data_IF_793787686369
#
_entry.id   IF_793787686369
#
_cell.length_a   1.000
_cell.length_b   1.000
_cell.length_c   1.000
_cell.angle_alpha   90.00
_cell.angle_beta   90.00
_cell.angle_gamma   90.00
#
_symmetry.space_group_name_H-M   'P 1'
#
loop_
_entity.id
_entity.type
_entity.pdbx_description
1 polymer ?
#
# COMPACT_ATOMS: atom_id res chain seq x y z
N UNK A 1 15.66 61.36 -3.79
CA UNK A 1 16.84 61.74 -4.74
C UNK A 1 17.30 59.64 -4.93
N UNK A 2 17.27 59.40 -6.21
CA UNK A 2 17.24 58.29 -6.52
C UNK A 2 19.29 58.14 -7.16
N UNK A 3 19.60 57.37 -6.61
CA UNK A 3 20.93 56.90 -6.39
C UNK A 3 21.29 56.45 -8.22
N UNK A 4 21.58 57.29 -8.98
CA UNK A 4 22.21 56.57 -10.11
C UNK A 4 23.34 55.81 -9.57
N UNK A 5 23.43 54.29 -9.80
CA UNK A 5 24.11 53.17 -9.60
C UNK A 5 25.01 53.11 -11.27
N UNK A 6 26.20 53.31 -10.46
CA UNK A 6 27.44 53.21 -11.92
C UNK A 6 27.19 52.04 -12.58
N UNK A 7 26.80 52.33 -13.79
CA UNK A 7 26.32 51.23 -14.90
C UNK A 7 27.73 49.85 -15.21
N UNK A 8 28.90 50.45 -14.78
CA UNK A 8 30.21 49.05 -14.90
C UNK A 8 29.73 48.56 -13.37
N UNK A 9 29.31 48.75 -12.26
CA UNK A 9 28.89 47.95 -11.52
C UNK A 9 27.95 46.48 -11.21
N UNK A 10 27.31 46.90 -12.37
CA UNK A 10 26.06 46.46 -12.78
C UNK A 10 25.72 45.15 -14.08
N UNK A 11 27.71 45.52 -14.72
CA UNK A 11 27.90 44.95 -16.05
C UNK A 11 29.06 43.63 -14.67
N UNK A 12 29.99 43.87 -13.76
CA UNK A 12 30.13 42.94 -12.95
C UNK A 12 29.56 42.28 -12.31
N UNK A 13 28.13 42.82 -11.90
CA UNK A 13 27.43 41.82 -10.99
C UNK A 13 26.34 40.62 -12.22
N UNK A 14 25.84 40.59 -13.07
CA UNK A 14 25.56 40.12 -14.16
C UNK A 14 26.53 38.80 -14.97
N UNK A 15 27.76 39.30 -14.98
CA UNK A 15 28.63 38.33 -15.38
C UNK A 15 29.01 37.33 -14.27
N UNK A 16 29.26 38.09 -13.12
CA UNK A 16 29.34 36.96 -12.05
C UNK A 16 28.25 36.09 -11.45
N UNK A 17 26.98 37.06 -11.73
CA UNK A 17 25.79 35.85 -11.46
C UNK A 17 25.34 35.02 -12.42
N UNK A 18 26.14 35.12 -13.86
CA UNK A 18 26.22 33.86 -14.96
C UNK A 18 27.40 33.08 -14.75
N UNK A 19 28.68 33.85 -14.09
CA UNK A 19 29.83 32.52 -13.48
C UNK A 19 29.73 31.78 -12.44
N UNK A 20 28.83 32.10 -11.87
CA UNK A 20 28.22 31.43 -10.46
C UNK A 20 27.28 30.85 -11.30
N UNK A 21 26.49 30.89 -11.52
CA UNK A 21 25.23 29.66 -12.08
C UNK A 21 25.94 28.65 -13.23
N UNK A 22 26.72 28.74 -13.93
CA UNK A 22 27.47 28.52 -14.91
C UNK A 22 28.35 27.38 -14.04
N UNK A 23 29.00 27.70 -13.04
CA UNK A 23 30.05 26.69 -12.15
C UNK A 23 28.80 25.64 -11.16
N UNK A 24 28.27 26.17 -10.94
CA UNK A 24 27.01 25.23 -9.98
C UNK A 24 26.48 24.34 -11.34
N UNK A 25 26.35 24.57 -12.39
CA UNK A 25 25.49 23.29 -13.17
C UNK A 25 26.67 22.75 -13.66
N UNK A 26 27.80 23.31 -13.76
CA UNK A 26 29.38 22.50 -14.20
C UNK A 26 29.54 21.28 -12.92
N UNK A 27 28.99 21.76 -11.97
CA UNK A 27 29.04 20.85 -10.41
C UNK A 27 28.01 19.24 -10.49
N UNK A 28 26.83 20.39 -11.34
CA UNK A 28 25.84 19.53 -11.65
C UNK A 28 26.12 18.14 -12.05
N UNK A 29 26.47 18.39 -13.37
CA UNK A 29 26.73 17.75 -14.66
C UNK A 29 27.84 16.89 -13.99
N UNK A 30 29.07 17.60 -13.10
CA UNK A 30 30.24 16.46 -13.16
C UNK A 30 29.83 15.65 -11.79
N UNK A 31 28.55 15.81 -11.27
CA UNK A 31 27.90 14.93 -9.70
C UNK A 31 26.87 13.84 -10.73
N UNK A 32 26.45 14.46 -11.36
CA UNK A 32 25.68 12.99 -12.73
C UNK A 32 26.90 12.24 -13.36
N UNK A 33 27.91 12.74 -13.98
CA UNK A 33 28.46 11.87 -14.62
C UNK A 33 29.03 10.93 -13.55
N UNK A 34 29.38 11.07 -12.81
CA UNK A 34 29.92 10.35 -11.52
C UNK A 34 29.38 9.54 -10.85
N UNK A 35 27.62 9.40 -10.72
CA UNK A 35 26.74 8.63 -10.13
C UNK A 35 26.59 7.78 -11.37
N UNK A 36 26.68 8.40 -12.81
CA UNK A 36 25.96 7.50 -13.85
C UNK A 36 27.01 6.40 -14.28
N UNK A 37 28.80 6.88 -13.84
CA UNK A 37 29.92 5.66 -14.32
C UNK A 37 29.71 4.89 -13.29
N UNK A 38 29.24 5.09 -12.13
CA UNK A 38 28.91 4.22 -11.15
C UNK A 38 28.24 3.10 -11.55
N UNK A 39 27.06 3.19 -12.04
CA UNK A 39 25.81 2.26 -12.52
C UNK A 39 26.61 1.37 -13.45
N UNK A 40 27.42 2.04 -14.68
CA UNK A 40 27.56 0.80 -15.68
C UNK A 40 28.98 -0.19 -15.28
N UNK A 41 29.86 0.25 -14.18
CA UNK A 41 30.81 -1.16 -13.67
C UNK A 41 30.20 -2.39 -12.59
N UNK A 42 28.70 -2.20 -12.40
CA UNK A 42 27.83 -3.16 -12.21
C UNK A 42 27.69 -4.51 -13.23
N UNK A 43 28.58 -4.67 -13.74
CA UNK A 43 28.49 -6.14 -14.60
C UNK A 43 27.53 -6.73 -13.75
N UNK A 44 26.46 -7.28 -14.18
CA UNK A 44 25.39 -8.83 -13.43
C UNK A 44 26.32 -10.04 -13.06
N UNK A 45 27.65 -10.37 -12.29
CA UNK A 45 27.80 -11.27 -12.21
C UNK A 45 26.94 -12.32 -11.86
N UNK A 46 26.96 -13.12 -12.96
CA UNK A 46 26.43 -14.50 -14.04
C UNK A 46 26.70 -15.22 -12.18
N UNK A 47 25.49 -15.64 -11.31
CA UNK A 47 25.52 -16.13 -10.69
C UNK A 47 25.02 -17.78 -11.23
N UNK A 48 26.54 -18.20 -11.24
CA UNK A 48 26.31 -19.58 -11.56
C UNK A 48 25.68 -20.58 -11.81
N UNK A 49 26.35 -21.08 -13.42
CA UNK A 49 25.54 -22.13 -13.89
C UNK A 49 26.04 -23.42 -13.20
N UNK A 50 25.85 -24.37 -12.59
CA UNK A 50 26.27 -25.58 -12.15
C UNK A 50 26.12 -26.53 -13.17
N UNK A 51 27.57 -26.94 -13.32
CA UNK A 51 28.03 -28.02 -14.25
C UNK A 51 26.90 -29.04 -14.13
N UNK A 52 26.38 -29.59 -15.53
CA UNK A 52 25.81 -30.54 -15.27
C UNK A 52 26.88 -31.58 -15.46
N UNK A 53 26.96 -32.50 -14.36
CA UNK A 53 27.79 -33.66 -14.64
C UNK A 53 26.97 -35.00 -15.19
N UNK A 54 27.44 -35.47 -16.69
CA UNK A 54 27.65 -36.17 -17.05
C UNK A 54 28.17 -37.58 -16.02
N UNK A 55 27.65 -38.96 -16.34
CA UNK A 55 28.25 -40.12 -16.11
C UNK A 55 28.86 -40.49 -14.68
N UNK A 56 28.30 -41.11 -13.76
CA UNK A 56 28.71 -42.44 -13.35
C UNK A 56 27.17 -43.48 -13.47
N UNK A 57 27.58 -44.52 -14.14
CA UNK A 57 27.04 -45.58 -13.63
C UNK A 57 27.09 -46.18 -12.00
N UNK A 58 26.48 -46.43 -11.53
CA UNK A 58 25.97 -47.27 -10.63
C UNK A 58 24.54 -47.79 -10.25
N UNK A 59 24.57 -48.83 -10.90
CA UNK A 59 23.12 -49.72 -10.54
C UNK A 59 23.50 -50.00 -8.74
N UNK A 60 22.09 -49.25 -8.37
CA UNK A 60 21.34 -49.33 -6.74
C UNK A 60 20.39 -48.34 -6.98
N UNK A 61 18.98 -48.43 -7.55
CA UNK A 61 17.93 -47.89 -7.37
C UNK A 61 17.09 -47.91 -6.42
N UNK A 62 16.99 -47.40 -4.80
CA UNK A 62 16.38 -47.33 -4.02
C UNK A 62 15.00 -46.46 -4.23
N UNK A 63 14.10 -47.18 -4.23
CA UNK A 63 12.91 -46.03 -4.37
C UNK A 63 12.44 -45.24 -3.27
N UNK A 64 12.89 -45.30 -2.10
CA UNK A 64 12.48 -44.79 -0.77
C UNK A 64 12.50 -43.08 -0.40
N UNK A 65 14.24 -43.11 -1.28
CA UNK A 65 15.01 -42.00 -0.66
C UNK A 65 14.47 -40.49 -1.32
N UNK A 66 13.29 -40.72 -2.32
CA UNK A 66 12.88 -39.42 -3.23
C UNK A 66 11.73 -38.92 -2.56
N UNK A 67 10.59 -39.44 -1.59
CA UNK A 67 9.96 -39.38 -1.22
C UNK A 67 9.96 -38.11 0.32
N UNK A 68 11.40 -38.23 0.98
CA UNK A 68 11.54 -37.49 1.95
C UNK A 68 12.03 -35.98 1.94
N UNK A 69 12.42 -35.38 0.19
CA UNK A 69 13.25 -34.62 -0.20
C UNK A 69 12.28 -33.21 -0.77
N UNK A 70 10.89 -33.74 -1.20
CA UNK A 70 9.98 -32.27 -1.46
C UNK A 70 9.02 -32.05 -0.12
N UNK A 71 9.56 -32.25 0.90
CA UNK A 71 8.86 -31.52 1.78
C UNK A 71 9.52 -30.40 3.24
N UNK A 72 10.42 -29.28 2.08
CA UNK A 72 11.17 -28.89 2.96
C UNK A 72 11.33 -27.31 1.96
N UNK A 73 10.24 -27.08 1.46
CA UNK A 73 10.39 -25.85 1.05
C UNK A 73 8.99 -25.45 0.60
N UNK A 74 8.59 -24.66 1.39
CA UNK A 74 6.86 -23.89 1.17
C UNK A 74 5.86 -24.93 2.07
N UNK A 75 6.07 -23.71 3.69
CA UNK A 75 5.19 -23.78 4.43
C UNK A 75 4.24 -23.22 4.02
N UNK A 76 3.16 -23.61 3.43
CA UNK A 76 1.99 -23.54 3.31
C UNK A 76 1.07 -24.15 4.42
N UNK A 77 0.53 -23.49 5.17
CA UNK A 77 -0.54 -24.11 6.32
C UNK A 77 -1.91 -23.67 5.19
N UNK A 78 -2.34 -25.11 5.21
CA UNK A 78 -3.62 -25.15 4.64
C UNK A 78 -3.89 -26.63 5.42
N UNK A 79 -4.70 -25.98 6.70
CA UNK A 79 -5.52 -27.31 7.44
C UNK A 79 -6.51 -27.70 6.57
N UNK A 80 -7.12 -28.97 5.88
CA UNK A 80 -8.23 -28.88 5.24
C UNK A 80 -9.25 -29.26 6.35
N UNK A 81 -10.68 -29.18 5.98
CA UNK A 81 -12.04 -29.22 6.88
C UNK A 81 -11.98 -31.22 6.93
N UNK A 82 -11.67 -31.51 8.15
CA UNK A 82 -12.41 -32.81 8.50
C UNK A 82 -13.88 -32.81 8.65
N UNK A 83 -14.42 -32.87 7.29
CA UNK A 83 -15.70 -34.21 7.60
C UNK A 83 -15.67 -34.82 7.10
N UNK A 84 -16.31 -35.83 7.85
CA UNK A 84 -17.06 -37.41 7.86
C UNK A 84 -15.59 -38.54 8.69
N UNK A 85 -15.93 -38.34 9.91
CA UNK A 85 -15.71 -40.26 10.46
C UNK A 85 -16.64 -40.02 12.09
N UNK A 86 -17.46 -39.95 12.26
CA UNK A 86 -18.53 -40.42 13.08
C UNK A 86 -19.34 -40.89 13.11
N UNK A 87 -19.40 -41.63 11.97
CA UNK A 87 -20.99 -42.93 12.48
C UNK A 87 -20.02 -44.54 13.09
N UNK A 88 -20.95 -44.61 13.77
CA UNK A 88 -21.43 -45.69 14.10
C UNK A 88 -20.60 -45.55 16.08
N UNK A 89 -21.16 -46.19 17.10
CA UNK A 89 -21.55 -47.00 18.06
C UNK A 89 -22.69 -46.39 18.95
N UNK A 90 -23.80 -47.59 19.24
CA UNK A 90 -25.14 -47.62 19.66
C UNK A 90 -25.55 -46.81 20.81
N UNK A 91 -26.81 -46.41 21.08
CA UNK A 91 -27.64 -46.28 22.06
C UNK A 91 -27.35 -47.32 23.58
N UNK A 92 -27.34 -46.22 24.15
CA UNK A 92 -28.13 -46.35 25.75
C UNK A 92 -29.19 -45.13 26.23
N UNK A 93 -30.28 -45.47 26.32
CA UNK A 93 -30.94 -44.66 27.38
C UNK A 93 -30.50 -44.65 28.91
N UNK A 94 -30.93 -43.13 29.12
CA UNK A 94 -31.93 -42.79 30.43
C UNK A 94 -31.52 -41.71 30.85
N UNK A 95 -32.56 -40.73 31.01
CA UNK A 95 -32.46 -39.87 32.15
C UNK A 95 -32.04 -39.23 32.46
N UNK A 96 -31.71 -37.65 32.53
CA UNK A 96 -32.34 -36.80 33.25
C UNK A 96 -32.81 -35.59 33.29
N UNK A 97 -33.42 -35.03 32.86
CA UNK A 97 -34.01 -33.52 33.13
C UNK A 97 -33.48 -32.59 34.44
N UNK A 98 -32.68 -31.64 33.80
CA UNK A 98 -32.14 -30.42 34.48
C UNK A 98 -31.74 -29.84 33.97
N UNK A 99 -33.01 -29.01 33.71
CA UNK A 99 -33.00 -27.30 32.52
C UNK A 99 -33.13 -25.99 33.65
N UNK A 100 -31.35 -26.19 33.75
CA UNK A 100 -30.85 -24.91 34.40
C UNK A 100 -31.16 -23.55 33.50
N UNK A 101 -32.32 -22.98 33.74
CA UNK A 101 -32.26 -21.82 32.95
C UNK A 101 -32.01 -20.41 33.35
N UNK A 102 -30.49 -20.76 32.89
CA UNK A 102 -29.64 -19.40 32.93
C UNK A 102 -30.20 -18.23 31.79
N UNK A 103 -30.62 -16.86 32.62
CA UNK A 103 -30.94 -15.71 31.13
C UNK A 103 -30.14 -15.89 30.51
N UNK A 104 -30.24 -15.59 29.36
CA UNK A 104 -29.22 -15.02 28.02
C UNK A 104 -28.56 -14.18 28.48
N UNK A 105 -27.02 -13.78 28.25
CA UNK A 105 -26.42 -13.48 29.17
C UNK A 105 -26.58 -12.38 27.76
N UNK A 106 -26.67 -11.04 27.63
CA UNK A 106 -26.54 -10.19 26.71
C UNK A 106 -25.07 -10.01 26.31
N UNK A 107 -24.45 -10.84 24.86
CA UNK A 107 -23.25 -10.76 24.55
C UNK A 107 -23.03 -9.48 24.37
N UNK A 108 -22.53 -8.13 25.37
CA UNK A 108 -22.17 -7.04 25.57
C UNK A 108 -21.10 -7.51 24.43
N UNK A 109 -20.88 -6.79 23.27
CA UNK A 109 -19.85 -6.68 22.19
C UNK A 109 -18.86 -6.29 22.98
N UNK A 110 -18.03 -7.36 23.43
CA UNK A 110 -16.49 -7.21 23.83
C UNK A 110 -15.67 -6.41 22.42
N UNK A 111 -16.21 -6.24 21.85
CA UNK A 111 -15.13 -4.95 21.00
C UNK A 111 -14.04 -4.76 21.37
N UNK A 112 -13.36 -5.62 21.30
CA UNK A 112 -11.76 -5.06 21.61
C UNK A 112 -11.94 -4.07 20.19
N UNK A 113 -12.14 -2.77 20.62
CA UNK A 113 -11.59 -2.01 19.89
C UNK A 113 -10.42 -1.70 20.61
N UNK A 114 -9.37 -2.29 19.08
CA UNK A 114 -8.26 -2.23 19.02
C UNK A 114 -7.79 -0.56 19.81
N UNK A 115 -7.01 -0.21 20.15
CA UNK A 115 -6.94 1.39 20.27
C UNK A 115 -6.29 2.09 19.17
N UNK A 116 -6.29 1.70 18.07
CA UNK A 116 -5.31 1.93 17.00
C UNK A 116 -7.03 1.93 16.05
N UNK A 117 -8.28 1.74 16.04
CA UNK A 117 -8.92 2.15 15.37
C UNK A 117 -9.70 3.71 15.79
N UNK A 118 -9.44 4.10 14.43
CA UNK A 118 -9.88 5.84 14.72
C UNK A 118 -11.51 5.47 14.89
N UNK A 119 -11.85 6.29 15.59
CA UNK A 119 -13.54 6.59 16.07
C UNK A 119 -13.80 7.24 14.85
N UNK A 120 -14.29 6.77 13.77
CA UNK A 120 -14.57 7.79 12.74
C UNK A 120 -16.12 6.85 11.85
N UNK A 121 -16.70 7.88 11.15
CA UNK A 121 -17.54 7.12 10.16
C UNK A 121 -16.85 6.55 8.58
N UNK A 122 -16.40 7.97 8.50
CA UNK A 122 -15.48 7.97 6.97
C UNK A 122 -13.77 8.25 7.26
N UNK A 123 -12.97 7.42 6.45
CA UNK A 123 -11.65 7.79 6.79
C UNK A 123 -11.32 8.09 5.42
N UNK A 124 -10.19 8.89 4.97
CA UNK A 124 -9.73 9.50 3.97
C UNK A 124 -8.18 8.86 4.45
N UNK A 125 -7.37 8.42 3.01
CA UNK A 125 -6.11 8.19 3.52
C UNK A 125 -5.05 8.46 2.76
N UNK A 126 -4.40 8.65 2.95
CA UNK A 126 -3.13 9.24 2.45
C UNK A 126 -2.24 7.97 1.97
N UNK A 127 -1.61 8.25 0.99
CA UNK A 127 -0.50 7.37 0.40
C UNK A 127 0.95 6.70 1.27
N UNK A 128 1.01 7.42 2.32
CA UNK A 128 1.86 6.78 3.12
C UNK A 128 1.11 5.55 3.95
N UNK A 129 -0.06 5.75 4.41
CA UNK A 129 -1.09 4.63 5.08
C UNK A 129 -1.02 3.52 3.95
N UNK A 130 -1.54 3.27 2.71
CA UNK A 130 -1.14 2.69 1.91
C UNK A 130 0.34 1.73 1.63
N UNK A 131 1.21 2.34 1.48
CA UNK A 131 2.45 1.90 1.71
C UNK A 131 3.03 1.42 3.44
N UNK A 132 2.71 1.86 4.33
CA UNK A 132 3.28 1.42 5.57
C UNK A 132 2.52 0.89 7.16
N UNK A 133 1.09 1.47 6.29
CA UNK A 133 -0.15 0.54 7.46
C UNK A 133 -1.25 -0.25 6.73
N UNK A 134 -0.75 -1.25 5.48
CA UNK A 134 -1.80 -1.43 4.41
C UNK A 134 -2.82 -2.52 5.88
N UNK A 135 -2.21 -3.09 6.66
CA UNK A 135 -2.88 -3.89 7.26
C UNK A 135 -4.21 -3.18 8.16
N UNK A 136 -3.74 -1.62 8.95
CA UNK A 136 -4.92 -0.95 9.12
C UNK A 136 -6.22 -0.91 7.99
N UNK A 137 -5.61 -0.46 6.99
CA UNK A 137 -6.84 -0.08 6.01
C UNK A 137 -7.57 -1.78 5.47
N UNK A 138 -7.27 -2.62 5.59
CA UNK A 138 -7.94 -4.07 5.88
C UNK A 138 -8.81 -3.92 7.12
N UNK A 139 -8.47 -3.94 8.35
CA UNK A 139 -9.07 -3.93 9.63
C UNK A 139 -10.00 -3.09 9.53
N UNK A 140 -9.66 -2.02 9.22
CA UNK A 140 -11.37 -0.97 8.66
C UNK A 140 -11.86 -1.52 7.60
N UNK A 141 -12.09 -2.10 6.80
CA UNK A 141 -12.27 -2.32 5.96
C UNK A 141 -13.13 -4.04 6.05
N UNK A 142 -13.11 -4.73 7.00
CA UNK A 142 -13.80 -5.67 8.06
C UNK A 142 -14.51 -4.84 8.83
N UNK A 143 -13.87 -4.38 9.80
CA UNK A 143 -14.77 -3.77 11.37
C UNK A 143 -16.09 -3.64 11.13
N UNK A 144 -16.59 -2.98 9.50
CA UNK A 144 -17.91 -3.26 9.41
C UNK A 144 -18.85 -1.70 9.86
N UNK A 145 -17.64 -0.63 10.20
CA UNK A 145 -18.14 0.52 11.47
C UNK A 145 -18.10 1.57 10.01
N UNK A 146 -16.94 1.41 9.65
CA UNK A 146 -16.15 2.38 9.37
C UNK A 146 -16.15 2.69 7.47
N UNK A 147 -16.35 3.74 6.81
CA UNK A 147 -16.49 3.59 5.32
C UNK A 147 -14.72 4.59 5.01
N UNK A 148 -13.80 3.44 4.23
CA UNK A 148 -12.53 3.97 3.77
C UNK A 148 -12.66 4.65 1.98
N UNK A 149 -12.47 5.29 2.17
CA UNK A 149 -12.15 6.51 0.64
C UNK A 149 -10.36 6.62 0.89
N UNK A 150 -10.00 6.42 -0.82
CA UNK A 150 -8.82 6.29 -1.68
C UNK A 150 -9.11 7.53 -2.62
N UNK A 151 -8.21 8.90 -2.11
CA UNK A 151 -8.17 9.68 -2.99
C UNK A 151 -7.67 9.16 -4.51
N UNK A 152 -7.93 9.69 -5.75
CA UNK A 152 -7.57 9.49 -7.26
C UNK A 152 -5.65 9.65 -6.72
N UNK A 153 -5.38 10.68 -6.00
CA UNK A 153 -4.18 11.18 -5.82
C UNK A 153 -3.21 10.08 -5.39
N UNK A 154 -3.73 9.62 -4.50
CA UNK A 154 -2.86 8.31 -3.94
C UNK A 154 -2.97 7.21 -4.60
N UNK A 155 -3.80 6.85 -5.53
CA UNK A 155 -3.96 5.76 -6.49
C UNK A 155 -2.40 6.42 -7.74
N UNK A 156 -2.23 7.69 -8.40
CA UNK A 156 -1.42 7.98 -9.01
C UNK A 156 -0.58 7.74 -8.28
N UNK A 157 0.12 8.34 -7.22
CA UNK A 157 1.57 7.86 -6.63
C UNK A 157 1.44 6.38 -6.35
N UNK A 158 1.29 5.64 -6.20
CA UNK A 158 0.93 4.45 -5.54
C UNK A 158 1.59 3.45 -7.37
N UNK A 159 1.37 4.39 -8.79
CA UNK A 159 1.55 3.75 -10.08
C UNK A 159 3.00 4.74 -10.35
N UNK A 160 3.38 5.97 -9.35
CA UNK A 160 4.94 6.00 -9.91
C UNK A 160 5.76 5.37 -9.14
N UNK A 161 5.05 4.53 -7.40
CA UNK A 161 5.94 4.28 -6.85
C UNK A 161 6.16 2.31 -6.97
N UNK A 162 5.17 1.88 -7.66
CA UNK A 162 4.98 0.13 -8.03
C UNK A 162 6.43 0.58 -9.30
N UNK A 163 6.85 1.48 -9.62
CA UNK A 163 8.37 1.43 -10.81
C UNK A 163 9.77 1.10 -9.83
N UNK A 164 10.39 -0.14 -10.34
CA UNK A 164 11.69 -0.27 -9.37
C UNK A 164 11.50 -1.26 -8.47
N UNK A 165 12.55 -1.80 -7.93
CA UNK A 165 12.66 -3.08 -7.04
C UNK A 165 12.87 -2.97 -5.51
N UNK A 166 12.68 -1.58 -5.00
CA UNK A 166 12.69 -0.93 -3.48
C UNK A 166 12.06 -1.40 -2.86
N UNK A 167 11.70 -1.79 -1.36
CA UNK A 167 10.85 -2.29 -0.43
C UNK A 167 9.84 -1.54 -0.60
N UNK A 168 9.38 -0.13 -1.60
CA UNK A 168 8.74 0.93 -1.32
C UNK A 168 7.33 -0.06 -2.71
N UNK A 169 8.09 -0.23 -3.58
CA UNK A 169 7.48 -0.57 -4.51
C UNK A 169 6.98 -1.84 -4.27
N UNK A 170 7.65 -2.64 -3.77
CA UNK A 170 7.13 -4.16 -3.49
C UNK A 170 5.99 -3.68 -2.64
N UNK A 171 5.97 -3.08 -1.42
CA UNK A 171 4.92 -2.33 -1.11
C UNK A 171 3.51 -1.84 -1.72
N UNK A 172 3.91 -1.17 -2.33
CA UNK A 172 2.76 -0.33 -3.56
C UNK A 172 2.52 -1.29 -4.30
N UNK A 173 2.95 -2.30 -4.89
CA UNK A 173 2.20 -3.32 -5.86
C UNK A 173 1.49 -4.37 -4.43
N UNK A 174 1.50 -4.20 -3.34
CA UNK A 174 0.63 -5.38 -2.90
C UNK A 174 -0.40 -4.38 -2.26
N UNK A 175 -0.97 -2.84 -1.95
CA UNK A 175 -1.39 -2.00 -2.08
C UNK A 175 -2.52 -1.82 -2.84
N UNK A 176 -1.57 -1.91 -4.33
CA UNK A 176 -2.52 -1.83 -5.38
C UNK A 176 -3.26 -2.95 -5.75
N UNK A 177 -3.05 -4.53 -5.31
CA UNK A 177 -3.51 -5.72 -5.11
C UNK A 177 -4.69 -5.44 -4.63
N UNK A 178 -4.04 -5.51 -3.06
CA UNK A 178 -5.36 -5.43 -1.92
C UNK A 178 -6.71 -4.10 -2.86
N UNK A 179 -6.09 -3.19 -3.22
CA UNK A 179 -7.15 -2.16 -3.95
C UNK A 179 -7.99 -2.99 -4.98
N UNK A 180 -7.23 -3.78 -5.68
CA UNK A 180 -7.85 -4.20 -6.97
C UNK A 180 -8.84 -5.25 -6.37
N UNK A 181 -8.61 -5.48 -4.91
CA UNK A 181 -9.29 -7.05 -4.83
C UNK A 181 -10.52 -6.30 -3.90
N UNK A 182 -10.12 -5.15 -3.07
CA UNK A 182 -11.48 -4.90 -2.39
C UNK A 182 -12.51 -3.91 -3.24
N UNK A 183 -11.88 -2.79 -3.95
CA UNK A 183 -13.16 -1.56 -4.90
C UNK A 183 -13.41 -1.81 -5.61
N UNK A 184 -14.88 -1.99 -5.19
CA UNK A 184 -15.90 -2.42 -5.56
C UNK A 184 -16.38 -3.85 -5.80
N UNK A 185 -15.82 -4.53 -4.66
CA UNK A 185 -16.29 -5.69 -4.09
C UNK A 185 -16.72 -5.62 -2.60
N UNK A 186 -16.39 -4.67 -2.12
CA UNK A 186 -16.78 -4.10 -0.52
C UNK A 186 -16.99 -3.03 -0.34
N UNK A 187 -18.40 -2.43 -0.19
CA UNK A 187 -19.04 -1.15 -0.02
C UNK A 187 -18.48 -0.38 0.80
N UNK A 188 -17.26 -0.80 2.00
CA UNK A 188 -16.71 -0.34 2.65
C UNK A 188 -15.84 0.62 2.54
N UNK A 189 -14.69 -0.18 0.94
CA UNK A 189 -13.83 0.58 0.52
C UNK A 189 -14.45 1.72 -0.92
N UNK A 190 -14.20 2.94 -1.32
CA UNK A 190 -14.39 3.45 -2.79
C UNK A 190 -13.08 3.89 -2.90
N UNK A 191 -12.90 4.15 -3.94
CA UNK A 191 -12.43 5.57 -4.49
C UNK A 191 -12.67 7.01 -4.82
N UNK A 192 -12.27 7.81 -4.21
CA UNK A 192 -12.63 9.47 -4.85
C UNK A 192 -12.84 9.60 -6.26
N UNK A 193 -14.34 9.92 -6.42
CA UNK A 193 -15.08 10.78 -7.36
C UNK A 193 -14.32 11.77 -7.89
N UNK A 194 -14.10 11.42 -9.30
CA UNK A 194 -13.52 12.55 -10.09
C UNK A 194 -14.12 14.40 -9.92
N UNK A 195 -15.31 14.32 -9.63
CA UNK A 195 -15.71 15.74 -9.18
C UNK A 195 -15.96 15.87 -7.71
N UNK A 196 -15.09 14.48 -6.78
CA UNK A 196 -15.65 14.78 -5.55
C UNK A 196 -14.36 15.28 -4.92
N UNK A 197 -14.32 16.83 -5.32
CA UNK A 197 -13.34 17.74 -4.84
C UNK A 197 -13.13 19.17 -4.35
N UNK A 198 -12.84 19.58 -3.12
CA UNK A 198 -13.18 21.00 -2.99
C UNK A 198 -11.46 21.59 -4.10
N UNK A 199 -12.01 22.78 -4.80
CA UNK A 199 -11.00 23.30 -5.66
C UNK A 199 -10.15 24.45 -4.15
N UNK A 200 -8.84 23.76 -4.46
CA UNK A 200 -7.34 24.47 -3.44
C UNK A 200 -7.69 25.71 -3.21
N UNK A 201 -8.42 26.88 -4.33
CA UNK A 201 -8.32 28.21 -4.19
C UNK A 201 -9.28 29.13 -3.19
N UNK A 202 -10.50 27.50 -2.85
CA UNK A 202 -11.64 27.98 -2.52
C UNK A 202 -11.36 27.48 -0.98
N UNK A 203 -10.12 26.33 -0.73
CA UNK A 203 -9.55 26.05 0.48
C UNK A 203 -8.76 27.24 1.37
N UNK A 204 -8.35 27.69 0.45
CA UNK A 204 -6.82 28.72 0.72
C UNK A 204 -7.76 30.09 1.57
N UNK A 205 -8.62 30.68 0.07
CA UNK A 205 -9.58 32.00 0.60
C UNK A 205 -10.50 31.70 2.08
N UNK A 206 -11.13 30.60 2.04
CA UNK A 206 -11.99 30.26 3.52
C UNK A 206 -10.62 30.19 4.72
N UNK A 207 -9.52 29.51 4.92
CA UNK A 207 -8.57 29.84 5.71
C UNK A 207 -8.12 30.92 5.99
N UNK A 208 -7.78 32.00 4.72
CA UNK A 208 -7.60 33.70 5.34
C UNK A 208 -8.90 34.06 5.68
N UNK A 209 -10.05 34.26 5.88
CA UNK A 209 -11.09 34.71 6.28
C UNK A 209 -11.51 33.85 7.59
N UNK A 210 -11.11 32.59 7.92
CA UNK A 210 -11.68 31.91 9.46
C UNK A 210 -10.62 32.61 10.22
N UNK A 211 -9.56 32.51 9.83
CA UNK A 211 -8.13 32.76 11.47
C UNK A 211 -8.86 34.14 11.97
N UNK A 212 -9.13 34.15 13.10
CA UNK A 212 -9.09 35.39 13.83
C UNK A 212 -7.53 35.87 13.84
N UNK A 213 -7.22 36.76 13.00
CA UNK A 213 -6.21 37.20 12.48
C UNK A 213 -5.84 38.31 14.22
N UNK A 214 -5.01 37.74 15.48
CA UNK A 214 -4.35 38.37 16.39
C UNK A 214 -4.05 39.69 15.34
N UNK A 215 -4.96 40.88 16.05
CA UNK A 215 -4.71 41.95 15.20
C UNK A 215 -3.08 43.07 14.55
N UNK A 216 -2.05 42.15 14.63
CA UNK A 216 -0.88 43.00 15.04
C UNK A 216 0.24 42.04 14.66
N UNK A 217 0.10 40.54 14.05
CA UNK A 217 1.17 39.73 13.61
C UNK A 217 0.75 39.77 12.13
N UNK A 218 1.75 40.37 11.13
CA UNK A 218 1.76 40.74 10.12
C UNK A 218 2.53 39.05 9.42
N UNK A 219 0.96 38.52 9.12
CA UNK A 219 1.39 37.45 8.64
C UNK A 219 1.56 36.88 7.17
N UNK A 220 2.80 37.62 6.99
CA UNK A 220 3.80 37.40 5.58
C UNK A 220 4.09 36.39 4.98
N UNK A 221 3.73 35.06 6.02
CA UNK A 221 4.44 34.23 5.73
C UNK A 221 2.92 33.12 4.36
N UNK A 222 2.27 33.68 4.52
CA UNK A 222 1.15 33.02 3.37
C UNK A 222 0.39 33.09 2.49
N UNK A 223 1.36 35.10 2.24
CA UNK A 223 0.57 35.94 1.25
C UNK A 223 1.56 35.96 -0.26
N UNK A 224 2.53 34.97 0.36
CA UNK A 224 3.65 35.20 -0.69
C UNK A 224 3.46 33.84 -1.91
N UNK A 225 2.47 32.41 -1.13
CA UNK A 225 2.45 31.54 -1.39
C UNK A 225 1.35 30.36 -1.51
N UNK A 226 0.27 31.23 -1.76
CA UNK A 226 -1.12 30.25 -2.40
C UNK A 226 0.22 29.41 -3.33
N UNK A 227 1.02 29.30 -4.09
CA UNK A 227 1.86 28.83 -4.46
C UNK A 227 2.96 27.55 -4.65
N UNK A 228 2.99 27.49 -3.18
CA UNK A 228 3.65 26.85 -2.22
C UNK A 228 3.63 25.32 -1.74
N UNK A 229 2.46 24.92 -1.73
CA UNK A 229 2.24 23.69 -1.93
C UNK A 229 2.04 22.62 -3.07
N UNK A 230 3.30 21.55 -3.05
CA UNK A 230 3.03 20.68 -4.31
C UNK A 230 1.81 20.15 -4.57
N UNK A 231 1.59 20.21 -5.96
CA UNK A 231 -0.20 19.68 -6.36
C UNK A 231 -0.56 18.73 -6.03
N UNK A 232 0.45 16.97 -5.81
CA UNK A 232 -0.01 16.60 -5.31
C UNK A 232 -0.76 16.18 -3.51
N UNK A 233 -0.37 17.09 -3.16
CA UNK A 233 -0.58 16.85 -1.37
C UNK A 233 -2.05 18.20 -2.04
N UNK A 234 -1.92 19.28 -2.59
CA UNK A 234 -3.41 19.87 -2.99
C UNK A 234 -4.09 18.99 -2.87
N UNK A 235 -4.18 18.01 -4.50
CA UNK A 235 -5.15 17.06 -4.40
C UNK A 235 -5.53 16.22 -3.32
N UNK A 236 -4.90 15.69 -2.54
CA UNK A 236 -5.34 14.90 -1.27
C UNK A 236 -6.05 15.66 -0.19
N UNK A 237 -5.42 16.88 0.00
CA UNK A 237 -5.87 17.80 0.63
C UNK A 237 -7.48 17.75 0.30
N UNK A 238 -7.86 18.29 -0.95
CA UNK A 238 -8.82 18.72 -1.57
C UNK A 238 -10.16 17.81 -1.18
N UNK A 239 -9.47 16.47 -1.42
CA UNK A 239 -10.40 15.42 -0.98
C UNK A 239 -11.25 15.07 0.13
N UNK A 240 -10.12 15.31 1.45
CA UNK A 240 -10.34 14.82 2.59
C UNK A 240 -11.50 16.23 3.12
N UNK A 241 -10.71 17.95 2.16
CA UNK A 241 -12.17 19.05 2.35
C UNK A 241 -13.16 18.28 1.93
N UNK A 242 -13.32 17.82 0.36
CA UNK A 242 -14.81 17.89 0.08
C UNK A 242 -15.41 16.99 0.97
N UNK A 243 -15.28 15.29 1.49
CA UNK A 243 -15.87 14.00 2.25
C UNK A 243 -16.00 15.10 3.41
N UNK A 244 -15.27 15.66 4.02
CA UNK A 244 -15.38 16.64 5.36
C UNK A 244 -16.70 17.73 5.13
N UNK A 245 -17.00 18.18 4.22
CA UNK A 245 -17.90 19.18 3.63
C UNK A 245 -18.92 18.91 3.00
N UNK A 246 -18.94 19.18 1.46
CA UNK A 246 -19.74 19.14 0.63
C UNK A 246 -20.09 17.58 0.51
N UNK A 247 -19.55 16.97 0.96
CA UNK A 247 -19.88 14.94 0.35
C UNK A 247 -20.46 14.35 1.14
N UNK A 248 -20.04 15.00 2.86
CA UNK A 248 -21.10 14.65 3.68
C UNK A 248 -22.11 15.51 4.64
N UNK A 249 -23.18 14.84 3.87
CA UNK A 249 -24.52 15.94 3.98
C UNK A 249 -24.77 15.07 5.40
N UNK A 250 -24.42 14.03 5.45
CA UNK A 250 -25.35 13.35 6.45
C UNK A 250 -24.42 14.11 8.38
N UNK A 251 -23.60 14.91 7.77
CA UNK A 251 -22.34 14.85 8.98
C UNK A 251 -22.25 13.82 9.59
N UNK A 252 -21.21 12.90 9.39
CA UNK A 252 -20.47 11.87 9.84
C UNK A 252 -19.11 12.22 10.10
N UNK A 253 -18.48 11.25 10.44
CA UNK A 253 -17.41 12.31 11.92
C UNK A 253 -16.51 11.89 10.41
N UNK A 254 -15.72 13.09 9.28
CA UNK A 254 -14.50 12.26 8.66
C UNK A 254 -13.29 12.80 9.42
N UNK A 255 -12.31 12.10 9.08
CA UNK A 255 -10.60 12.21 9.94
C UNK A 255 -9.99 11.47 8.57
N UNK A 256 -8.97 12.53 8.29
CA UNK A 256 -7.92 11.89 7.05
C UNK A 256 -6.28 11.37 8.19
N UNK A 257 -6.68 10.14 7.38
CA UNK A 257 -5.16 9.06 7.91
C UNK A 257 -3.94 9.15 7.22
N UNK A 258 -2.96 9.76 8.40
CA UNK A 258 -1.67 9.54 7.59
C UNK A 258 -0.66 8.88 8.58
N UNK A 259 0.93 8.39 8.07
CA UNK A 259 1.61 7.58 8.94
C UNK A 259 2.35 8.51 9.93
N UNK A 260 2.90 8.37 11.11
CA UNK A 260 3.62 9.34 11.89
C UNK A 260 5.31 9.27 11.05
N UNK A 261 5.20 10.59 10.28
CA UNK A 261 6.91 10.57 9.82
C UNK A 261 8.12 10.71 11.08
N UNK A 262 7.77 10.01 12.21
CA UNK A 262 8.65 9.84 13.32
C UNK A 262 9.38 8.19 12.50
N UNK A 263 7.98 7.69 12.83
CA UNK A 263 8.67 5.81 12.01
C UNK A 263 9.44 5.70 10.90
N UNK A 264 9.38 6.61 10.19
CA UNK A 264 9.93 6.82 8.68
C UNK A 264 11.55 7.21 8.64
N UNK A 265 12.22 6.00 8.63
CA UNK A 265 13.53 6.40 8.52
C UNK A 265 13.77 6.73 7.05
N UNK A 266 13.99 8.19 6.65
CA UNK A 266 14.01 8.75 5.45
C UNK A 266 15.05 7.77 4.83
N UNK A 267 14.28 7.35 3.50
CA UNK A 267 15.13 6.04 2.68
C UNK A 267 15.62 6.73 1.52
N UNK A 268 16.17 8.29 1.97
CA UNK A 268 16.97 8.98 0.59
C UNK A 268 16.56 8.96 -0.62
N UNK A 269 15.22 8.93 -0.90
CA UNK A 269 14.65 8.45 -2.23
C UNK A 269 13.96 8.99 -2.45
N UNK A 270 13.86 9.65 -4.13
CA UNK A 270 13.79 10.56 -4.79
C UNK A 270 11.80 11.00 -4.33
N UNK A 271 11.22 9.91 -4.00
CA UNK A 271 9.77 10.08 -3.69
C UNK A 271 9.20 9.29 -2.34
N UNK A 272 10.55 10.25 -1.24
CA UNK A 272 10.09 9.61 0.05
C UNK A 272 9.48 10.50 0.43
N UNK A 273 9.20 12.21 0.03
CA UNK A 273 7.99 13.04 0.50
C UNK A 273 7.10 12.51 -0.05
N UNK A 274 6.43 11.75 -1.11
CA UNK A 274 5.50 11.28 -1.48
C UNK A 274 4.76 10.22 -0.19
N UNK A 275 5.51 9.72 0.99
CA UNK A 275 5.07 8.36 1.08
C UNK A 275 5.31 8.46 2.77
N UNK A 276 5.84 9.81 3.23
CA UNK A 276 6.35 9.97 4.58
C UNK A 276 4.91 10.72 5.19
N UNK A 277 4.34 11.25 4.60
CA UNK A 277 2.67 11.40 5.03
C UNK A 277 3.13 13.46 6.02
N UNK A 278 4.37 13.51 6.02
CA UNK A 278 4.89 14.82 7.22
C UNK A 278 3.84 15.83 6.45
N UNK A 279 4.26 16.25 5.59
CA UNK A 279 3.74 17.65 4.63
C UNK A 279 2.04 17.52 4.55
N UNK A 280 1.68 16.72 4.59
CA UNK A 280 0.32 15.87 4.19
C UNK A 280 -0.22 16.41 5.51
N UNK A 281 -0.15 15.62 7.01
CA UNK A 281 -0.42 16.24 8.46
C UNK A 281 -0.33 17.56 8.94
N UNK A 282 1.30 18.35 8.64
CA UNK A 282 0.94 19.74 8.25
C UNK A 282 0.27 20.68 8.15
N UNK A 283 -0.21 20.00 6.76
CA UNK A 283 -1.13 21.23 5.87
C UNK A 283 -2.60 21.02 6.21
N UNK A 284 -3.18 19.40 6.61
CA UNK A 284 -4.07 19.05 6.91
C UNK A 284 -4.55 20.07 8.32
N UNK A 285 -3.73 20.00 9.11
CA UNK A 285 -3.85 20.51 10.76
C UNK A 285 -4.33 21.96 10.55
N UNK A 286 -3.41 22.69 9.55
CA UNK A 286 -3.67 23.59 9.09
C UNK A 286 -4.94 24.56 8.30
N UNK A 287 -5.55 23.56 7.76
CA UNK A 287 -6.72 23.85 7.24
C UNK A 287 -7.58 23.20 8.26
N UNK A 288 -7.70 22.97 9.41
CA UNK A 288 -8.47 22.34 10.20
C UNK A 288 -9.59 21.07 9.93
N UNK A 289 -8.71 20.23 9.37
CA UNK A 289 -8.73 18.94 9.47
C UNK A 289 -8.52 18.14 10.40
N UNK A 290 -9.18 17.17 11.41
CA UNK A 290 -9.24 16.17 11.72
C UNK A 290 -8.13 15.00 11.27
N UNK A 291 -6.87 15.18 11.57
CA UNK A 291 -5.91 14.16 11.25
C UNK A 291 -5.74 13.53 12.17
N UNK A 292 -5.49 12.12 12.19
CA UNK A 292 -5.00 10.61 12.82
C UNK A 292 -4.13 10.20 12.29
N UNK A 293 -3.20 10.08 13.40
CA UNK A 293 -1.56 9.49 12.61
C UNK A 293 -1.30 8.18 13.37
N UNK A 294 -1.09 7.09 12.37
CA UNK A 294 -0.77 5.63 12.05
C UNK A 294 0.63 5.46 12.47
N UNK A 295 0.68 4.48 13.12
CA UNK A 295 2.12 3.84 13.40
C UNK A 295 2.21 3.14 12.36
N UNK A 296 3.42 3.02 11.82
CA UNK A 296 3.58 2.11 10.99
C UNK A 296 4.04 0.75 11.10
N UNK A 297 3.57 0.02 10.42
CA UNK A 297 3.68 -1.49 10.73
C UNK A 297 4.55 -2.02 10.50
N UNK A 298 5.36 -2.61 11.46
CA UNK A 298 6.69 -3.59 11.84
C UNK A 298 6.38 -4.61 10.43
N UNK A 299 7.36 -4.87 9.22
CA UNK A 299 7.12 -6.15 8.41
C UNK A 299 7.48 -6.91 9.01
N UNK A 300 6.09 -8.17 8.60
CA UNK A 300 5.90 -9.67 9.20
C UNK A 300 6.98 -10.01 8.33
N UNK A 301 7.64 -10.56 9.29
CA UNK A 301 9.09 -11.01 9.64
C UNK A 301 10.12 -11.03 10.00
N UNK A 302 10.62 -9.77 10.62
CA UNK A 302 11.36 -9.06 11.36
C UNK A 302 10.82 -9.83 12.84
N UNK A 303 11.77 -10.86 13.05
CA UNK A 303 11.87 -11.59 14.42
C UNK A 303 11.74 -10.89 15.41
N UNK A 304 10.91 -10.52 16.72
CA UNK A 304 10.37 -9.33 17.51
C UNK A 304 12.10 -10.37 18.46
N UNK A 305 13.22 -9.50 18.60
CA UNK A 305 14.66 -9.38 19.18
C UNK A 305 13.93 -9.61 20.52
N UNK A 306 13.56 -10.89 21.39
CA UNK A 306 12.82 -11.21 22.56
C UNK A 306 11.73 -12.56 22.76
N UNK A 307 10.97 -12.54 21.38
CA UNK A 307 10.14 -13.56 22.01
C UNK A 307 11.02 -15.02 21.50
N UNK A 308 11.91 -15.24 21.66
CA UNK A 308 12.81 -16.65 22.27
C UNK A 308 11.94 -16.86 23.25
N UNK A 309 10.95 -17.61 22.68
CA UNK A 309 9.81 -18.63 24.03
C UNK A 309 11.09 -19.75 24.38
N UNK A 310 11.35 -19.47 25.20
CA UNK A 310 11.52 -20.27 26.22
C UNK A 310 10.59 -21.81 25.82
N UNK A 311 10.81 -22.14 24.93
CA UNK A 311 10.80 -24.21 24.50
C UNK A 311 11.77 -24.11 25.17
N UNK A 312 12.00 -24.56 26.68
CA UNK A 312 11.17 -25.41 27.10
C UNK A 312 11.18 -26.88 26.63
N UNK A 313 12.07 -27.44 26.93
CA UNK A 313 13.05 -28.42 26.41
C UNK A 313 11.78 -29.67 27.05
N UNK A 314 11.18 -30.14 26.09
CA UNK A 314 10.47 -31.62 25.67
C UNK A 314 11.22 -32.76 25.28
N UNK A 315 12.26 -33.31 25.77
CA UNK A 315 13.20 -34.37 25.75
C UNK A 315 11.74 -35.60 25.71
N UNK A 316 11.78 -36.06 24.90
CA UNK A 316 11.06 -37.63 24.90
C UNK A 316 10.29 -37.90 23.30
N UNK A 317 11.19 -38.20 22.67
CA UNK A 317 11.23 -39.54 23.14
C UNK A 317 10.20 -40.86 22.16
N UNK A 318 10.35 -40.98 21.07
CA UNK A 318 9.40 -41.86 20.31
C UNK A 318 9.49 -42.51 19.12
N UNK A 319 10.38 -43.43 18.97
CA UNK A 319 10.85 -44.38 17.69
C UNK A 319 9.29 -45.16 17.60
N UNK A 320 9.13 -45.18 16.59
CA UNK A 320 7.89 -46.34 16.19
C UNK A 320 8.30 -46.46 14.56
N UNK A 321 9.05 -47.34 13.98
CA UNK A 321 9.51 -47.63 12.80
C UNK A 321 7.52 -48.50 12.47
N UNK A 322 7.89 -47.94 11.40
CA UNK A 322 6.50 -49.18 10.87
C UNK A 322 6.52 -49.09 9.31
N UNK A 323 6.48 -50.17 8.16
CA UNK A 323 6.38 -50.49 7.16
C UNK A 323 5.60 -50.07 5.73
N UNK A 324 6.44 -50.51 4.71
CA UNK A 324 5.67 -49.66 3.35
C UNK A 324 4.55 -50.19 2.81
N UNK A 325 3.47 -50.17 2.87
CA UNK A 325 2.22 -50.71 2.55
C UNK A 325 1.63 -49.90 1.46
N UNK A 326 1.93 -50.11 0.28
CA UNK A 326 2.01 -49.65 -1.07
C UNK A 326 0.19 -49.84 -1.42
N UNK A 327 -0.53 -49.01 -2.35
CA UNK A 327 -1.46 -49.27 -3.29
C UNK A 327 -1.74 -48.22 -4.27
N UNK A 328 -1.51 -48.65 -5.41
CA UNK A 328 -1.70 -48.19 -6.34
C UNK A 328 -3.87 -47.44 -6.17
N UNK A 329 -3.93 -46.58 -7.00
CA UNK A 329 -5.17 -46.20 -7.99
C UNK A 329 -5.64 -44.81 -8.08
N UNK A 330 -5.87 -44.49 -9.70
CA UNK A 330 -6.54 -43.59 -10.01
C UNK A 330 -5.64 -42.08 -10.40
N UNK A 331 -5.35 -42.06 -11.20
CA UNK A 331 -5.79 -41.46 -12.86
C UNK A 331 -7.45 -40.94 -12.41
N UNK A 332 -7.09 -39.68 -12.11
CA UNK A 332 -7.77 -38.36 -11.69
C UNK A 332 -7.78 -37.31 -13.08
N UNK A 333 -8.99 -37.17 -13.59
CA UNK A 333 -8.88 -36.53 -14.90
C UNK A 333 -7.97 -35.09 -14.85
N UNK A 334 -7.77 -35.15 -16.56
CA UNK A 334 -7.94 -33.64 -16.97
C UNK A 334 -8.83 -32.68 -16.60
N UNK A 335 -8.94 -31.79 -15.95
CA UNK A 335 -10.16 -30.70 -16.10
C UNK A 335 -9.35 -30.38 -17.34
N UNK A 336 -10.19 -30.68 -18.67
CA UNK A 336 -10.50 -29.52 -19.94
C UNK A 336 -11.18 -28.16 -19.07
N UNK A 337 -10.77 -27.28 -19.30
CA UNK A 337 -10.81 -25.84 -19.17
C UNK A 337 -11.74 -25.13 -20.73
N UNK A 338 -13.23 -25.33 -20.68
CA UNK A 338 -13.83 -24.75 -21.76
C UNK A 338 -13.10 -23.31 -22.38
N UNK A 339 -13.10 -23.49 -23.99
CA UNK A 339 -12.01 -22.32 -24.40
C UNK A 339 -13.71 -21.49 -24.03
N UNK A 340 -13.45 -20.21 -24.07
CA UNK A 340 -14.21 -19.04 -24.17
C UNK A 340 -14.30 -19.31 -25.93
N UNK A 341 -16.01 -19.47 -26.40
CA UNK A 341 -17.00 -19.17 -27.42
C UNK A 341 -16.43 -17.48 -27.86
N UNK A 342 -15.10 -17.58 -28.25
CA UNK A 342 -15.54 -16.20 -29.32
C UNK A 342 -17.04 -15.91 -30.13
N UNK A 343 -17.82 -15.21 -29.27
CA UNK A 343 -18.60 -14.86 -29.86
C UNK A 343 -18.18 -13.86 -31.06
N UNK A 344 -17.75 -13.75 -32.33
CA UNK A 344 -17.87 -13.08 -33.50
C UNK A 344 -18.94 -11.39 -32.74
N UNK A 345 -18.29 -10.28 -32.98
CA UNK A 345 -19.47 -9.11 -33.12
C UNK A 345 -20.39 -8.96 -34.34
N UNK A 346 -21.15 -8.34 -33.92
CA UNK A 346 -22.51 -8.05 -35.18
C UNK A 346 -21.74 -6.92 -36.16
N UNK A 347 -21.53 -7.93 -37.50
CA UNK A 347 -20.98 -6.79 -38.39
C UNK A 347 -21.77 -5.43 -38.47
N UNK A 348 -20.93 -4.44 -38.23
CA UNK A 348 -21.66 -3.10 -38.52
C UNK A 348 -20.89 -1.97 -37.59
N UNK A 349 -19.09 -1.90 -37.07
CA UNK A 349 -18.83 -0.80 -37.33
C UNK A 349 -17.54 -1.19 -37.27
N UNK A 350 -16.99 -0.20 -38.49
CA UNK A 350 -15.55 -1.31 -38.64
C UNK A 350 -14.87 0.91 -38.06
N UNK A 351 -14.37 0.57 -36.85
CA UNK A 351 -13.04 1.83 -35.98
C UNK A 351 -12.22 1.17 -36.41
N UNK A 352 -12.05 2.13 -37.51
CA UNK A 352 -10.18 2.83 -37.89
C UNK A 352 -9.82 2.96 -36.82
N UNK A 353 -8.21 2.82 -36.51
CA UNK A 353 -7.40 3.32 -35.87
C UNK A 353 -6.51 3.86 -36.57
N UNK A 354 -6.65 5.08 -36.49
CA UNK A 354 -6.11 6.40 -36.82
C UNK A 354 -4.18 6.62 -36.58
N UNK A 355 -3.38 5.94 -37.78
CA UNK A 355 -2.59 6.12 -37.19
C UNK A 355 -1.83 7.98 -37.02
N UNK A 356 -1.23 8.13 -36.05
CA UNK A 356 -0.67 9.38 -35.25
C UNK A 356 -0.50 10.47 -36.69
N UNK A 357 -0.93 11.14 -36.78
CA UNK A 357 -0.83 12.52 -37.99
C UNK A 357 -2.54 12.41 -38.73
N UNK A 358 -3.13 11.25 -38.81
CA UNK A 358 -3.97 11.86 -39.79
C UNK A 358 -4.68 12.57 -39.49
N UNK A 359 -5.56 13.65 -39.76
CA UNK A 359 -6.59 14.77 -39.95
C UNK A 359 -8.04 14.12 -40.41
N UNK A 360 -8.70 14.34 -40.02
CA UNK A 360 -10.24 14.14 -40.08
C UNK A 360 -10.59 15.55 -40.80
N UNK A 361 -10.89 14.94 -42.26
CA UNK A 361 -11.56 16.44 -43.01
C UNK A 361 -13.46 16.11 -42.93
N UNK A 362 -13.82 17.28 -42.19
CA UNK A 362 -15.45 17.28 -41.77
C UNK A 362 -16.26 17.21 -42.88
N UNK A 363 -17.59 16.58 -42.94
CA UNK A 363 -18.46 16.66 -43.82
C UNK A 363 -19.43 17.67 -43.64
#
# INVERSE_FOLDING_TARGET
MSRVLDPQTDRNRTSMSRALGAAFLSHQVAELERNAGNQRNRTPRGRGGRPRRSDREREDYDPDFDRARTKATFGINNTPAEEDSWRRRPQSSDDTASESASPPRPRIPLGHHNRNTPLADVIVIDASVLIHALGAVQRWCHDGQTQVVIPLEALNTLDVLKSGTNQTAVRSRAASRVLEEEVGNNPRIRVQRDDAFVPWDAIAAKSAAGATSIPNQPDTRWKVEGAGAPEWMKRMVCCAKWESGTGNPDGKRVIFAVVDAKDTVTSGGRYDNLVDGELVSEWSAKLGLEVVKIEKEKPAGSPTKGERRTRGGGSGGGRSSGPPGGRNRGRGALVEKPTPAITAPPAGKVIRVLARGEKLEPE
#
